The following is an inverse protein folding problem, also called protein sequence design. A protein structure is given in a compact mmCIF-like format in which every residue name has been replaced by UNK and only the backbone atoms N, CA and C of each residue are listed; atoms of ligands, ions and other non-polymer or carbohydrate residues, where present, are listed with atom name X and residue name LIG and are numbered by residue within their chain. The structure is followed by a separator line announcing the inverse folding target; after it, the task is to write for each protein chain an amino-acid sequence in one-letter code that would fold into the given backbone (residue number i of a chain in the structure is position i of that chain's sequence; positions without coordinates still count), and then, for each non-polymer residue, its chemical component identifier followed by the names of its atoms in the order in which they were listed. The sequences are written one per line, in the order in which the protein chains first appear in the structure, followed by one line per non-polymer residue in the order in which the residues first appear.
data_IF_391558134141
#
_entry.id   IF_391558134141
#
_cell.length_a   1.000
_cell.length_b   1.000
_cell.length_c   1.000
_cell.angle_alpha   90.00
_cell.angle_beta   90.00
_cell.angle_gamma   90.00
#
_symmetry.space_group_name_H-M   'P 1'
#
loop_
_entity.id
_entity.type
_entity.pdbx_description
1 polymer ?
#
# COMPACT_ATOMS: atom_id res chain seq x y z
N UNK A 1 -11.78 12.45 -2.53
CA UNK A 1 -12.56 12.31 -0.86
C UNK A 1 -11.68 12.87 -0.26
N UNK A 2 -12.07 14.51 0.32
CA UNK A 2 -11.90 15.06 0.82
C UNK A 2 -13.00 14.75 2.02
N UNK A 3 -13.47 14.34 2.67
CA UNK A 3 -14.64 14.01 3.19
C UNK A 3 -14.83 14.73 4.83
N UNK A 4 -15.35 16.19 4.63
CA UNK A 4 -16.20 16.92 5.29
C UNK A 4 -17.68 17.17 4.96
N UNK A 5 -18.61 16.09 5.16
CA UNK A 5 -19.60 16.16 4.81
C UNK A 5 -20.51 16.86 6.21
N UNK A 6 -21.53 17.63 5.61
CA UNK A 6 -22.74 18.00 6.38
C UNK A 6 -23.34 16.65 7.88
N UNK A 7 -22.95 16.95 8.98
CA UNK A 7 -23.04 15.83 9.78
C UNK A 7 -24.71 16.98 10.08
N UNK A 8 -25.74 16.19 9.30
CA UNK A 8 -26.93 16.85 9.91
C UNK A 8 -27.60 16.44 11.43
N UNK A 9 -26.92 16.67 12.47
CA UNK A 9 -27.44 16.37 13.53
C UNK A 9 -27.00 17.72 14.48
N UNK A 10 -27.11 18.84 14.33
CA UNK A 10 -27.57 19.96 15.19
C UNK A 10 -28.82 20.06 15.87
N UNK A 11 -28.46 18.51 17.12
CA UNK A 11 -29.19 18.43 17.57
C UNK A 11 -28.82 18.00 19.49
N UNK A 12 -28.81 19.37 20.06
CA UNK A 12 -28.41 19.14 21.13
C UNK A 12 -26.95 19.82 21.20
N UNK A 13 -26.82 20.77 21.25
CA UNK A 13 -25.40 21.47 21.50
C UNK A 13 -25.85 21.93 23.12
N UNK A 14 -25.48 20.82 24.00
CA UNK A 14 -25.32 20.80 25.43
C UNK A 14 -24.84 19.34 25.56
N UNK A 15 -23.61 18.51 25.33
CA UNK A 15 -23.31 17.29 26.06
C UNK A 15 -21.71 17.55 25.72
N UNK A 16 -20.89 16.91 26.88
CA UNK A 16 -19.85 17.19 26.89
C UNK A 16 -18.86 16.35 26.10
N UNK A 17 -17.51 16.78 25.61
CA UNK A 17 -16.47 16.32 24.75
C UNK A 17 -16.32 14.54 25.01
N UNK A 18 -17.47 14.18 25.07
CA UNK A 18 -16.93 12.40 25.16
C UNK A 18 -17.61 11.89 24.03
N UNK A 19 -16.21 11.30 23.50
CA UNK A 19 -15.96 10.34 22.47
C UNK A 19 -16.97 9.13 22.59
N UNK A 20 -18.29 9.27 21.80
CA UNK A 20 -18.76 8.21 22.03
C UNK A 20 -18.15 7.29 20.94
N UNK A 21 -18.27 5.82 21.56
CA UNK A 21 -16.89 4.50 21.07
C UNK A 21 -18.58 3.99 20.86
N UNK A 22 -18.69 4.25 19.52
CA UNK A 22 -19.50 3.61 18.84
C UNK A 22 -18.78 2.27 18.25
N UNK A 23 -19.92 0.70 18.06
CA UNK A 23 -18.86 -0.78 16.79
C UNK A 23 -17.98 -0.05 15.86
N UNK A 24 -18.41 1.33 15.27
CA UNK A 24 -17.47 1.29 13.91
C UNK A 24 -16.52 1.81 14.72
N UNK A 25 -16.33 2.85 15.32
CA UNK A 25 -15.06 3.26 16.45
C UNK A 25 -14.15 2.73 16.64
N UNK A 26 -14.67 1.53 17.59
CA UNK A 26 -14.27 0.47 17.86
C UNK A 26 -13.34 -0.57 16.51
N UNK A 27 -14.19 -0.60 15.92
CA UNK A 27 -13.57 -1.81 14.76
C UNK A 27 -12.59 -0.69 13.81
N UNK A 28 -12.47 0.58 13.65
CA UNK A 28 -11.27 1.48 13.42
C UNK A 28 -10.01 1.20 13.65
N UNK A 29 -10.27 1.20 15.75
CA UNK A 29 -9.12 1.23 16.81
C UNK A 29 -8.20 -0.21 16.22
N UNK A 30 -8.93 -1.37 16.51
CA UNK A 30 -8.37 -2.47 16.36
C UNK A 30 -7.75 -2.18 14.76
N UNK A 31 -8.44 -2.05 13.13
CA UNK A 31 -7.95 -1.53 12.27
C UNK A 31 -6.61 -0.78 12.16
N UNK A 32 -6.68 0.55 12.96
CA UNK A 32 -5.39 1.17 12.91
C UNK A 32 -4.27 0.96 14.29
N UNK A 33 -4.58 -0.20 15.53
CA UNK A 33 -3.72 -0.65 15.69
C UNK A 33 -2.97 -1.86 15.70
N UNK A 34 -3.79 -2.83 14.32
CA UNK A 34 -2.90 -3.76 14.05
C UNK A 34 -2.31 -2.91 12.76
N UNK A 35 -2.41 -1.99 11.61
CA UNK A 35 -2.22 -1.76 10.88
C UNK A 35 -0.47 -0.87 11.15
N UNK A 36 -0.40 0.16 12.37
CA UNK A 36 0.59 0.42 12.89
C UNK A 36 1.93 -0.71 13.41
N UNK A 37 1.27 -1.66 14.06
CA UNK A 37 2.15 -2.68 14.25
C UNK A 37 2.86 -3.45 13.67
N UNK A 38 1.82 -3.79 12.39
CA UNK A 38 2.63 -4.14 11.20
C UNK A 38 3.24 -3.80 10.20
N UNK A 39 2.98 -2.24 9.62
CA UNK A 39 3.50 -1.10 9.94
C UNK A 39 5.55 -1.26 10.32
N UNK A 40 5.39 -0.95 11.72
CA UNK A 40 6.33 -0.72 12.47
C UNK A 40 7.13 -2.28 13.02
N UNK A 41 6.25 -3.27 12.31
CA UNK A 41 7.41 -4.98 12.42
C UNK A 41 7.77 -4.81 10.99
N UNK A 42 7.60 -4.45 10.19
CA UNK A 42 8.07 -4.67 8.86
C UNK A 42 9.17 -3.21 8.23
N UNK A 43 9.26 -2.38 8.93
CA UNK A 43 10.26 -1.37 8.75
C UNK A 43 10.82 -1.53 10.07
N UNK A 44 10.75 -2.53 10.84
CA UNK A 44 12.20 -2.54 11.85
C UNK A 44 12.83 -3.54 11.50
N UNK A 45 12.25 -4.49 10.91
CA UNK A 45 12.77 -6.31 10.53
C UNK A 45 14.19 -5.94 10.08
N UNK A 46 15.07 -6.26 10.54
CA UNK A 46 16.36 -6.46 10.32
C UNK A 46 16.71 -7.46 8.79
N UNK A 47 15.84 -8.67 9.00
CA UNK A 47 16.03 -9.87 8.17
C UNK A 47 15.68 -10.17 6.77
N UNK A 48 15.79 -10.71 5.76
CA UNK A 48 14.99 -10.76 4.65
C UNK A 48 15.33 -9.62 3.57
N UNK A 49 14.25 -9.43 2.79
CA UNK A 49 14.61 -8.33 1.73
C UNK A 49 14.18 -7.26 2.42
N UNK A 50 15.00 -6.45 3.05
CA UNK A 50 14.37 -5.17 3.73
C UNK A 50 14.07 -4.02 2.79
N UNK A 51 14.17 -4.02 1.67
CA UNK A 51 13.21 -2.97 0.86
C UNK A 51 11.78 -3.23 0.53
N UNK A 52 11.68 -4.38 0.51
CA UNK A 52 10.65 -4.79 0.19
C UNK A 52 9.59 -5.44 1.11
N UNK A 53 9.88 -5.10 2.51
CA UNK A 53 9.75 -5.41 3.94
C UNK A 53 9.05 -3.62 4.12
N UNK A 54 9.89 -2.95 4.12
CA UNK A 54 10.41 -1.39 3.81
C UNK A 54 9.17 -0.67 2.80
N UNK A 55 8.96 -1.16 1.59
CA UNK A 55 7.33 -0.75 1.10
C UNK A 55 6.56 -1.07 1.43
N UNK A 56 6.41 -2.29 1.51
CA UNK A 56 5.32 -3.44 2.31
C UNK A 56 5.00 -2.09 4.10
N UNK A 57 5.73 -2.00 4.72
CA UNK A 57 5.70 -1.22 5.95
C UNK A 57 5.19 -0.07 5.36
N UNK A 58 5.36 0.65 4.89
CA UNK A 58 5.44 2.03 4.28
C UNK A 58 3.80 1.70 3.74
N UNK A 59 3.92 1.12 2.87
CA UNK A 59 1.84 0.97 2.44
C UNK A 59 0.84 0.55 3.50
N UNK A 60 1.58 -0.50 4.55
CA UNK A 60 0.38 -0.28 5.68
C UNK A 60 0.34 1.17 6.49
N UNK A 61 1.51 1.94 6.50
CA UNK A 61 1.73 2.75 7.57
C UNK A 61 0.62 3.80 6.54
N UNK A 62 0.67 3.51 4.86
CA UNK A 62 -0.68 4.93 4.23
C UNK A 62 -2.00 4.24 4.88
N UNK A 63 -2.41 3.19 4.52
CA UNK A 63 -3.06 2.30 4.72
C UNK A 63 -3.92 2.63 6.31
N UNK A 64 -3.30 2.86 7.27
CA UNK A 64 -3.47 2.95 8.37
C UNK A 64 -4.05 4.47 8.49
N UNK A 65 -3.11 5.70 7.96
CA UNK A 65 -3.27 7.04 8.20
C UNK A 65 -4.38 7.30 7.19
N UNK A 66 -5.28 6.05 6.78
CA UNK A 66 -6.71 6.19 5.48
C UNK A 66 -7.74 5.75 6.64
N UNK A 67 -7.07 4.65 7.66
CA UNK A 67 -8.47 4.81 8.52
C UNK A 67 -7.82 5.76 9.71
N UNK A 68 -7.06 6.39 9.92
CA UNK A 68 -6.98 7.39 11.17
C UNK A 68 -7.93 9.05 10.03
N UNK A 69 -7.78 9.04 9.34
CA UNK A 69 -9.06 9.85 9.02
C UNK A 69 -10.40 9.99 9.20
N UNK A 70 -10.63 8.25 8.89
CA UNK A 70 -12.25 8.07 8.90
C UNK A 70 -12.59 8.07 10.23
N UNK A 71 -11.86 7.33 11.19
CA UNK A 71 -11.77 7.79 12.64
C UNK A 71 -12.34 9.01 13.17
N UNK A 72 -11.48 10.19 12.50
CA UNK A 72 -11.52 11.61 13.32
C UNK A 72 -12.95 12.04 12.10
N UNK A 73 -12.84 11.68 10.96
CA UNK A 73 -14.50 11.85 10.68
C UNK A 73 -15.58 11.28 11.66
N UNK A 74 -15.84 10.48 11.40
CA UNK A 74 -16.63 9.25 12.97
C UNK A 74 -16.71 9.63 14.18
N UNK A 75 -15.83 10.32 14.64
CA UNK A 75 -16.02 11.05 16.26
C UNK A 75 -15.68 12.50 16.00
N UNK A 76 -16.10 13.25 14.67
CA UNK A 76 -15.76 14.41 14.74
C UNK A 76 -14.46 15.56 15.03
N UNK A 77 -13.24 14.64 15.21
CA UNK A 77 -12.23 15.06 15.64
C UNK A 77 -11.64 15.38 15.42
N UNK A 78 -11.81 15.96 13.56
CA UNK A 78 -10.89 16.61 12.75
C UNK A 78 -10.84 17.85 12.60
N UNK A 79 -11.95 18.62 13.56
CA UNK A 79 -12.29 20.04 13.97
C UNK A 79 -11.46 20.79 14.88
N UNK A 80 -10.76 19.37 15.76
CA UNK A 80 -9.72 20.00 16.68
C UNK A 80 -8.27 19.87 16.12
N UNK A 81 -8.26 18.81 15.48
CA UNK A 81 -6.78 18.50 14.53
C UNK A 81 -6.93 18.82 13.31
N UNK A 82 -7.63 20.16 12.49
CA UNK A 82 -7.57 19.93 10.70
C UNK A 82 -6.60 19.80 10.26
N UNK A 83 -5.42 20.29 10.39
CA UNK A 83 -4.14 20.30 9.59
C UNK A 83 -4.12 18.96 9.55
N UNK A 84 -4.07 18.28 10.69
CA UNK A 84 -3.02 16.74 10.44
C UNK A 84 -4.50 15.91 9.77
N UNK A 85 -5.91 16.25 10.31
CA UNK A 85 -6.54 15.46 9.07
C UNK A 85 -6.58 16.08 7.64
N UNK A 86 -6.19 16.90 6.93
CA UNK A 86 -5.88 17.37 5.60
C UNK A 86 -4.52 16.64 5.24
N UNK A 87 -3.82 16.14 6.14
CA UNK A 87 -2.41 15.69 5.72
C UNK A 87 -2.98 14.49 5.67
N UNK A 88 -3.10 13.80 6.84
CA UNK A 88 -3.49 12.31 6.56
C UNK A 88 -4.51 11.99 5.24
N UNK A 89 -4.88 12.93 4.66
CA UNK A 89 -6.21 12.45 3.41
C UNK A 89 -5.29 12.04 2.20
N UNK A 90 -4.39 12.95 2.29
CA UNK A 90 -3.76 12.53 0.99
C UNK A 90 -3.00 11.43 0.99
N UNK A 91 -2.70 10.57 1.74
CA UNK A 91 -1.97 9.49 2.37
C UNK A 91 -2.78 8.24 0.94
N UNK A 92 -3.92 8.02 0.61
CA UNK A 92 -4.63 7.29 -0.19
C UNK A 92 -4.02 7.62 -1.42
N UNK A 93 -2.97 8.58 -1.91
CA UNK A 93 -2.25 8.95 -3.22
C UNK A 93 -0.74 8.10 -3.15
N UNK A 94 -0.52 7.43 -2.25
CA UNK A 94 0.48 6.27 -1.66
C UNK A 94 0.10 5.27 -2.14
N UNK A 95 -1.62 4.78 -1.95
CA UNK A 95 -1.84 3.29 -1.89
C UNK A 95 -1.46 2.52 -2.95
N UNK A 96 -1.72 3.23 -4.68
CA UNK A 96 -1.43 2.26 -5.76
C UNK A 96 0.03 2.31 -5.87
N UNK A 97 1.14 3.25 -6.09
CA UNK A 97 2.28 3.81 -5.81
C UNK A 97 3.22 2.48 -5.47
N UNK A 98 2.78 2.48 -3.40
CA UNK A 98 3.28 1.45 -2.95
C UNK A 98 3.11 0.19 -3.36
N UNK A 99 2.09 -0.21 -3.44
CA UNK A 99 1.41 -1.49 -3.73
C UNK A 99 2.30 -2.30 -5.20
N UNK A 100 2.15 -1.12 -6.10
CA UNK A 100 2.59 -1.22 -7.43
C UNK A 100 4.67 -1.76 -7.22
N UNK A 101 5.03 -0.76 -6.32
CA UNK A 101 6.73 -1.28 -5.81
C UNK A 101 6.74 -2.15 -5.41
N UNK A 102 6.30 -2.41 -4.42
CA UNK A 102 5.96 -4.10 -3.54
C UNK A 102 5.70 -5.40 -4.36
N UNK A 103 5.32 -5.47 -5.56
CA UNK A 103 4.56 -6.13 -6.31
C UNK A 103 5.98 -6.18 -7.21
N UNK A 104 6.20 -5.30 -7.94
CA UNK A 104 7.96 -5.20 -8.92
C UNK A 104 9.01 -5.69 -8.03
N UNK A 105 9.33 -4.99 -6.47
CA UNK A 105 10.28 -5.66 -5.82
C UNK A 105 10.30 -7.03 -5.68
N UNK A 106 8.87 -7.81 -5.48
CA UNK A 106 9.24 -9.51 -5.57
C UNK A 106 9.17 -10.36 -6.78
N UNK A 107 8.48 -9.37 -7.86
CA UNK A 107 8.30 -10.55 -9.13
C UNK A 107 9.17 -10.15 -9.62
N UNK A 108 10.56 -9.30 -9.77
CA UNK A 108 11.60 -8.76 -10.83
C UNK A 108 12.58 -9.39 -9.73
N UNK A 109 13.70 -10.38 -10.47
CA UNK A 109 14.72 -10.58 -9.87
C UNK A 109 15.88 -9.60 -9.79
N UNK A 110 16.30 -9.20 -8.67
CA UNK A 110 17.54 -8.41 -8.86
C UNK A 110 17.44 -7.01 -8.65
N UNK A 111 16.12 -6.72 -8.62
CA UNK A 111 15.81 -5.03 -9.11
C UNK A 111 16.21 -4.39 -7.76
N UNK A 112 16.93 -3.41 -7.78
CA UNK A 112 16.62 -1.96 -6.89
C UNK A 112 15.85 -0.93 -6.99
N UNK A 113 15.51 -0.17 -6.27
CA UNK A 113 14.43 0.98 -7.01
C UNK A 113 15.36 2.22 -7.25
N UNK A 114 15.15 2.97 -8.29
CA UNK A 114 15.86 3.59 -9.01
C UNK A 114 15.42 4.71 -8.43
N UNK A 115 16.45 6.27 -9.24
CA UNK A 115 15.39 7.71 -8.80
C UNK A 115 14.29 7.61 -9.19
N UNK A 116 14.19 7.32 -10.38
CA UNK A 116 12.93 7.38 -11.52
C UNK A 116 11.79 6.88 -10.45
N UNK A 117 12.21 5.76 -9.52
CA UNK A 117 10.73 4.55 -9.11
C UNK A 117 10.12 6.12 -7.95
N UNK A 118 11.35 6.98 -7.75
CA UNK A 118 10.68 7.87 -6.50
C UNK A 118 9.81 9.13 -7.19
N UNK A 119 9.68 9.44 -8.53
CA UNK A 119 8.87 9.89 -8.85
C UNK A 119 7.31 9.50 -8.90
N UNK A 120 7.06 8.37 -8.70
CA UNK A 120 5.59 8.26 -7.90
C UNK A 120 5.13 8.40 -7.09
N UNK A 121 6.08 9.12 -6.16
CA UNK A 121 5.34 9.90 -5.11
C UNK A 121 5.18 11.43 -5.55
N UNK A 122 5.60 11.50 -6.33
CA UNK A 122 5.38 13.10 -7.13
C UNK A 122 3.68 13.36 -7.08
N UNK A 123 2.64 12.56 -7.21
CA UNK A 123 1.60 13.21 -7.61
C UNK A 123 1.10 13.06 -5.54
N UNK A 124 1.80 12.24 -5.10
CA UNK A 124 1.16 13.11 -3.58
C UNK A 124 1.99 14.05 -3.15
N UNK A 125 3.41 14.50 -3.10
CA UNK A 125 3.74 15.52 -3.75
C UNK A 125 3.05 16.79 -3.60
N UNK A 126 2.65 16.75 -4.62
CA UNK A 126 2.01 17.58 -5.93
C UNK A 126 0.49 18.34 -4.85
N UNK A 127 0.13 16.93 -4.15
CA UNK A 127 -1.30 16.90 -3.62
C UNK A 127 -1.39 17.73 -2.64
N UNK A 128 -0.18 17.78 -1.53
CA UNK A 128 0.63 18.05 -0.43
C UNK A 128 0.49 19.27 -0.59
N UNK A 129 1.54 20.12 -1.81
CA UNK A 129 2.04 20.97 -2.16
C UNK A 129 0.57 22.15 -2.52
N UNK A 130 -0.88 22.04 -2.78
CA UNK A 130 -1.82 22.05 -3.23
C UNK A 130 -2.73 22.56 -2.16
N UNK A 131 -2.72 21.74 -0.96
CA UNK A 131 -3.39 22.27 0.29
C UNK A 131 -2.45 22.83 1.36
N UNK A 132 -0.97 23.30 0.55
CA UNK A 132 -0.31 24.37 1.23
C UNK A 132 -0.89 25.62 2.09
N UNK A 133 -1.85 26.38 1.11
CA UNK A 133 -1.96 27.73 1.50
C UNK A 133 -3.01 27.26 2.45
N UNK A 134 -3.78 26.03 2.39
CA UNK A 134 -5.12 26.06 3.76
C UNK A 134 -4.33 25.47 4.58
N UNK A 135 -2.85 24.60 4.92
CA UNK A 135 -2.63 24.33 5.80
C UNK A 135 -1.85 25.48 6.49
N UNK A 136 -1.86 26.39 6.02
CA UNK A 136 -0.61 28.30 6.54
C UNK A 136 -1.95 28.73 6.83
N UNK A 137 -3.29 28.40 6.64
CA UNK A 137 -4.15 29.45 7.50
C UNK A 137 -4.18 29.24 8.63
N UNK A 138 -4.90 30.60 9.78
CA UNK A 138 -5.23 30.38 10.79
C UNK A 138 -6.15 29.41 10.86
N UNK A 139 -6.02 28.95 11.89
CA UNK A 139 -7.14 27.99 12.27
C UNK A 139 -8.73 28.44 12.77
N UNK A 140 -9.16 29.43 12.76
CA UNK A 140 -10.19 30.03 12.98
C UNK A 140 -10.78 29.89 11.30
N UNK A 141 -10.05 30.52 10.41
CA UNK A 141 -10.17 30.82 8.87
C UNK A 141 -9.82 29.54 8.56
N UNK A 142 -9.41 28.32 8.88
CA UNK A 142 -8.78 27.05 7.91
C UNK A 142 -11.02 26.18 8.12
N UNK A 143 -10.86 26.13 9.76
CA UNK A 143 -12.39 26.02 10.10
C UNK A 143 -13.70 26.61 9.30
N UNK A 144 -13.25 27.66 9.43
CA UNK A 144 -14.37 28.46 8.39
C UNK A 144 -14.72 28.10 7.10
N UNK A 145 -13.30 27.72 6.31
CA UNK A 145 -13.20 27.97 4.72
C UNK A 145 -13.51 26.01 4.60
N UNK A 146 -13.35 24.91 5.62
CA UNK A 146 -13.48 23.51 5.38
C UNK A 146 -14.99 23.63 5.70
N UNK A 147 -15.96 24.33 6.59
CA UNK A 147 -16.97 24.23 6.86
C UNK A 147 -18.30 24.93 5.77
N UNK A 148 -17.58 26.11 5.40
CA UNK A 148 -18.19 26.50 4.12
C UNK A 148 -17.80 25.58 2.88
N UNK A 149 -17.00 24.92 2.58
CA UNK A 149 -16.49 24.12 1.59
C UNK A 149 -17.76 22.83 1.44
N UNK A 150 -17.67 22.37 3.12
CA UNK A 150 -18.85 21.39 3.31
C UNK A 150 -20.25 21.42 2.99
N UNK A 151 -20.58 22.79 3.25
CA UNK A 151 -21.82 23.16 3.26
C UNK A 151 -22.39 24.00 1.98
N UNK A 152 -21.58 24.16 1.11
CA UNK A 152 -21.58 24.88 -0.32
C UNK A 152 -20.80 24.18 -1.39
N UNK A 153 -20.81 22.73 -0.38
CA UNK A 153 -19.91 21.68 -2.06
C UNK A 153 -21.29 21.18 -2.71
N UNK A 154 -21.28 21.69 -3.62
CA UNK A 154 -22.34 20.78 -5.14
C UNK A 154 -21.63 19.62 -5.16
N UNK A 155 -21.84 18.67 -6.18
CA UNK A 155 -21.07 17.39 -6.47
C UNK A 155 -19.80 17.79 -7.42
N UNK A 156 -18.93 17.73 -6.52
CA UNK A 156 -17.42 17.67 -6.67
C UNK A 156 -16.80 16.53 -7.03
N UNK A 157 -16.67 15.79 -8.57
CA UNK A 157 -16.43 14.87 -8.66
C UNK A 157 -14.41 15.10 -9.36
N UNK A 158 -14.16 15.99 -9.57
CA UNK A 158 -12.89 16.07 -9.76
C UNK A 158 -11.82 15.59 -9.37
N UNK A 159 -11.57 15.99 -7.84
CA UNK A 159 -10.48 15.31 -7.14
C UNK A 159 -10.85 13.98 -6.43
N UNK A 160 -11.56 13.53 -6.14
CA UNK A 160 -12.20 11.93 -6.41
C UNK A 160 -12.20 11.50 -6.92
N UNK A 161 -12.22 12.13 -8.12
CA UNK A 161 -11.65 11.06 -9.65
C UNK A 161 -10.49 10.83 -10.03
N UNK A 162 -9.94 12.02 -9.91
CA UNK A 162 -8.44 11.96 -9.98
C UNK A 162 -7.84 11.12 -9.07
N UNK A 163 -7.52 11.01 -7.59
CA UNK A 163 -7.25 9.88 -6.41
C UNK A 163 -7.86 8.78 -7.30
N UNK A 164 -9.32 8.12 -7.65
CA UNK A 164 -9.55 6.63 -7.61
C UNK A 164 -9.27 6.70 -9.40
N UNK A 165 -8.96 7.45 -10.03
CA UNK A 165 -7.93 7.34 -11.46
C UNK A 165 -6.68 6.65 -11.32
N UNK A 166 -6.27 7.46 -10.25
CA UNK A 166 -4.54 7.49 -10.11
C UNK A 166 -4.14 5.97 -9.42
N UNK A 167 -5.32 5.64 -8.61
CA UNK A 167 -5.22 4.49 -7.85
C UNK A 167 -5.27 3.46 -8.86
N UNK A 168 -6.46 3.34 -9.46
CA UNK A 168 -6.74 2.07 -10.48
C UNK A 168 -5.47 1.90 -11.46
N UNK A 169 -4.81 3.46 -12.08
CA UNK A 169 -4.31 3.00 -13.30
C UNK A 169 -2.84 2.17 -12.24
N UNK A 170 -2.29 2.58 -10.71
CA UNK A 170 -1.37 1.57 -10.31
C UNK A 170 -1.89 -0.01 -9.73
N UNK A 171 -2.97 -0.07 -9.48
CA UNK A 171 -3.62 -1.39 -9.40
C UNK A 171 -3.81 -2.17 -10.89
N UNK A 172 -3.83 -1.80 -11.99
CA UNK A 172 -3.95 -2.56 -12.51
C UNK A 172 -2.44 -2.79 -13.29
N UNK A 173 -1.84 -1.75 -13.28
CA UNK A 173 -0.36 -1.84 -13.51
C UNK A 173 0.30 -3.36 -12.42
N UNK A 174 -0.50 -3.10 -11.22
CA UNK A 174 0.35 -3.65 -11.02
C UNK A 174 -0.02 -5.57 -10.92
N UNK A 175 -1.41 -5.92 -11.46
CA UNK A 175 -2.31 -7.11 -12.16
C UNK A 175 -1.54 -7.39 -13.15
N UNK A 176 -1.34 -6.42 -14.21
CA UNK A 176 -0.04 -6.90 -15.07
C UNK A 176 1.06 -7.30 -14.56
N UNK A 177 1.98 -6.83 -14.40
CA UNK A 177 3.48 -6.92 -13.70
C UNK A 177 2.81 -8.23 -12.95
N UNK A 178 2.13 -8.92 -11.95
CA UNK A 178 1.83 -10.00 -11.03
C UNK A 178 1.78 -11.24 -12.35
N UNK A 179 0.68 -10.85 -13.23
CA UNK A 179 -0.09 -11.90 -14.29
C UNK A 179 1.63 -12.40 -14.79
N UNK A 180 2.35 -11.53 -16.00
CA UNK A 180 3.32 -11.55 -16.33
C UNK A 180 3.93 -12.36 -16.13
N UNK A 181 4.50 -12.08 -14.29
CA UNK A 181 5.14 -13.06 -13.58
C UNK A 181 5.19 -15.04 -13.53
N UNK A 182 3.68 -14.56 -12.97
CA UNK A 182 3.11 -15.83 -13.35
C UNK A 182 2.83 -16.70 -14.40
N UNK A 183 3.11 -16.37 -15.48
CA UNK A 183 3.11 -16.56 -16.99
C UNK A 183 4.59 -17.27 -17.28
N UNK A 184 5.75 -16.47 -16.61
CA UNK A 184 7.27 -16.91 -16.49
C UNK A 184 7.41 -17.93 -15.57
N UNK A 185 6.87 -18.23 -14.31
CA UNK A 185 7.27 -18.31 -13.51
C UNK A 185 6.75 -20.31 -13.79
N UNK A 186 5.38 -20.07 -14.16
CA UNK A 186 4.82 -21.59 -15.09
C UNK A 186 5.79 -22.13 -16.30
N UNK A 187 6.44 -21.60 -17.05
CA UNK A 187 7.09 -21.60 -18.24
C UNK A 187 8.95 -22.20 -17.79
N UNK A 188 9.11 -21.73 -16.95
CA UNK A 188 10.58 -22.00 -16.51
C UNK A 188 10.53 -23.05 -14.99
N UNK A 189 9.54 -23.19 -14.19
CA UNK A 189 9.60 -24.19 -13.35
C UNK A 189 9.01 -25.57 -13.34
N UNK A 190 9.37 -26.34 -12.98
CA UNK A 190 8.61 -27.86 -12.85
C UNK A 190 8.45 -27.83 -11.87
N UNK A 191 6.80 -27.99 -11.61
CA UNK A 191 6.28 -28.34 -10.23
C UNK A 191 6.61 -28.21 -8.87
N UNK A 192 7.60 -27.77 -7.95
CA UNK A 192 8.24 -28.34 -6.86
C UNK A 192 8.47 -27.04 -5.99
N UNK A 193 8.75 -25.86 -6.75
CA UNK A 193 9.13 -24.67 -6.29
C UNK A 193 8.49 -23.79 -6.37
N UNK A 194 7.32 -23.75 -5.74
CA UNK A 194 6.11 -22.68 -6.04
C UNK A 194 5.74 -21.75 -4.88
N UNK A 195 6.32 -20.69 -4.33
CA UNK A 195 6.32 -20.02 -3.09
C UNK A 195 5.00 -19.31 -3.85
N UNK A 196 3.87 -19.58 -3.26
CA UNK A 196 2.47 -19.45 -3.96
C UNK A 196 2.25 -17.69 -3.88
N UNK A 197 2.75 -16.79 -4.74
CA UNK A 197 2.05 -15.25 -4.41
C UNK A 197 0.35 -15.42 -4.78
N UNK A 198 0.11 -16.02 -4.17
CA UNK A 198 -1.16 -16.43 -4.23
C UNK A 198 -1.91 -15.45 -3.51
N UNK A 199 -1.31 -15.14 -2.34
CA UNK A 199 -1.41 -13.69 -1.53
C UNK A 199 -1.69 -12.46 -2.26
N UNK A 200 -0.62 -12.25 -2.88
CA UNK A 200 -0.27 -10.99 -3.89
C UNK A 200 -1.82 -10.56 -4.71
N UNK A 201 -2.19 -11.59 -5.55
CA UNK A 201 -3.70 -11.97 -6.14
C UNK A 201 -4.75 -11.31 -5.14
N UNK A 202 -4.66 -11.85 -4.04
CA UNK A 202 -5.67 -11.32 -3.31
C UNK A 202 -5.46 -10.38 -2.63
N UNK A 203 -4.53 -9.36 -2.91
CA UNK A 203 -4.23 -8.16 -2.15
C UNK A 203 -4.54 -7.05 -3.07
N UNK A 204 -3.98 -7.30 -4.30
CA UNK A 204 -4.52 -7.10 -5.39
C UNK A 204 -6.05 -6.83 -5.79
N UNK A 205 -6.69 -7.77 -5.49
CA UNK A 205 -8.38 -8.13 -6.01
C UNK A 205 -9.16 -7.16 -5.02
N UNK A 206 -8.46 -7.64 -3.30
CA UNK A 206 -8.69 -6.77 -2.29
C UNK A 206 -9.07 -4.71 -2.86
N UNK A 207 -7.87 -4.78 -3.28
CA UNK A 207 -7.62 -2.97 -3.71
C UNK A 207 -8.58 -3.05 -4.88
N UNK A 208 -8.34 -3.76 -5.92
CA UNK A 208 -9.96 -3.46 -6.86
C UNK A 208 -11.55 -3.70 -6.11
N UNK A 209 -11.48 -4.48 -5.37
CA UNK A 209 -12.95 -4.40 -4.27
C UNK A 209 -12.65 -3.13 -3.98
N UNK A 210 -12.22 -2.96 -2.86
CA UNK A 210 -12.18 -1.37 -2.72
C UNK A 210 -12.44 0.28 -3.71
N UNK A 211 -11.94 -0.43 -4.82
CA UNK A 211 -12.01 1.00 -5.82
C UNK A 211 -13.10 0.84 -6.62
N UNK A 212 -13.41 -0.48 -6.59
CA UNK A 212 -14.91 -1.08 -7.39
C UNK A 212 -16.16 -0.61 -6.58
N UNK A 213 -16.09 -0.54 -5.58
CA UNK A 213 -17.20 0.18 -4.40
C UNK A 213 -16.79 1.18 -4.32
N UNK A 214 -15.80 2.17 -3.91
CA UNK A 214 -15.28 3.99 -4.14
C UNK A 214 -16.56 4.44 -5.32
N UNK A 215 -15.80 3.25 -6.60
CA UNK A 215 -16.25 4.29 -8.08
C UNK A 215 -17.83 4.26 -7.53
N UNK A 216 -18.89 3.16 -7.20
CA UNK A 216 -19.96 3.01 -6.88
C UNK A 216 -20.48 4.42 -6.30
N UNK A 217 -19.51 4.79 -4.86
CA UNK A 217 -20.00 5.94 -3.95
C UNK A 217 -20.08 7.18 -5.06
N UNK A 218 -18.89 7.36 -5.95
CA UNK A 218 -18.80 8.60 -6.46
C UNK A 218 -20.18 8.61 -7.59
N UNK A 219 -20.77 7.92 -8.22
CA UNK A 219 -21.53 7.34 -9.06
C UNK A 219 -22.72 7.55 -8.43
N UNK A 220 -23.43 7.23 -7.24
CA UNK A 220 -24.07 7.34 -6.17
C UNK A 220 -24.89 7.98 -5.34
N UNK A 221 -23.54 9.10 -5.02
CA UNK A 221 -23.82 9.64 -3.66
C UNK A 221 -25.19 11.07 -4.53
N UNK A 222 -25.29 11.20 -5.44
CA UNK A 222 -26.29 12.37 -5.58
C UNK A 222 -27.41 11.72 -5.52
N UNK A 223 -27.77 10.66 -5.97
CA UNK A 223 -29.06 10.19 -5.74
C UNK A 223 -29.47 9.30 -4.54
N UNK A 224 -28.62 9.15 -3.49
CA UNK A 224 -29.00 8.09 -2.30
C UNK A 224 -28.26 8.33 -1.19
N UNK A 225 -27.53 9.46 -1.32
CA UNK A 225 -27.40 9.73 0.15
C UNK A 225 -26.16 8.54 1.31
N UNK A 226 -25.48 7.62 0.32
CA UNK A 226 -25.78 6.57 0.95
C UNK A 226 -23.89 6.85 1.53
N UNK A 227 -23.98 7.94 1.82
CA UNK A 227 -22.13 7.97 2.09
C UNK A 227 -22.13 7.29 3.73
N UNK A 228 -22.88 7.44 4.69
CA UNK A 228 -22.08 7.59 6.34
C UNK A 228 -21.94 5.70 6.01
N UNK A 229 -22.64 4.82 5.37
CA UNK A 229 -23.13 3.50 5.63
C UNK A 229 -21.74 2.68 4.90
N UNK A 230 -21.47 3.46 3.61
CA UNK A 230 -20.22 2.86 2.65
C UNK A 230 -19.23 3.68 3.29
N UNK A 231 -18.91 4.39 3.55
CA UNK A 231 -17.73 5.28 4.09
C UNK A 231 -16.65 3.85 5.38
N UNK A 232 -17.91 2.74 6.56
CA UNK A 232 -17.88 2.30 7.10
C UNK A 232 -17.07 0.85 6.29
N UNK A 233 -18.42 0.78 5.29
CA UNK A 233 -17.89 -0.33 4.25
C UNK A 233 -16.01 -0.35 3.59
N UNK A 234 -15.79 0.74 3.15
CA UNK A 234 -14.51 0.87 2.73
C UNK A 234 -13.28 0.60 4.27
N UNK A 235 -13.71 1.32 4.85
CA UNK A 235 -13.23 0.79 6.56
C UNK A 235 -12.60 -0.31 6.13
N UNK A 236 -13.93 -0.94 6.41
CA UNK A 236 -13.88 -2.16 6.59
C UNK A 236 -12.99 -3.29 5.65
N UNK A 237 -13.19 -2.84 4.05
CA UNK A 237 -12.30 -3.31 3.49
C UNK A 237 -10.75 -3.28 3.70
N UNK A 238 -10.26 -2.36 4.07
CA UNK A 238 -9.61 -1.82 4.81
C UNK A 238 -8.28 -2.33 5.60
N UNK A 239 -9.29 -2.79 6.56
CA UNK A 239 -9.10 -3.53 7.56
C UNK A 239 -8.84 -5.38 7.54
N UNK A 240 -9.89 -5.34 6.93
CA UNK A 240 -9.50 -6.76 6.19
C UNK A 240 -8.73 -6.98 5.77
N UNK A 241 -7.99 -6.26 4.53
CA UNK A 241 -6.59 -6.41 3.71
C UNK A 241 -5.43 -6.12 4.63
N UNK A 242 -5.49 -5.20 5.99
CA UNK A 242 -4.44 -4.98 6.73
C UNK A 242 -4.35 -6.56 7.35
N UNK A 243 -5.26 -7.15 8.38
CA UNK A 243 -5.15 -8.04 8.72
C UNK A 243 -4.95 -9.24 8.17
N UNK A 244 -5.40 -9.40 6.40
CA UNK A 244 -4.96 -10.33 5.61
C UNK A 244 -3.59 -10.32 5.77
N UNK A 245 -2.94 -9.47 5.12
CA UNK A 245 -1.42 -8.99 5.07
C UNK A 245 -0.68 -9.65 6.00
N UNK A 246 -1.28 -8.94 7.60
CA UNK A 246 -0.40 -9.50 8.53
C UNK A 246 -0.48 -11.07 8.56
N UNK A 247 -1.61 -12.14 8.64
CA UNK A 247 -2.26 -13.37 8.66
C UNK A 247 -0.74 -13.87 7.47
N UNK A 248 -0.90 -13.45 6.29
CA UNK A 248 0.23 -13.79 5.25
C UNK A 248 2.11 -13.24 5.80
N UNK A 249 2.09 -12.66 6.62
CA UNK A 249 3.59 -12.34 7.23
C UNK A 249 3.77 -13.09 7.90
N UNK A 250 2.81 -13.87 8.66
CA UNK A 250 3.09 -15.39 9.92
C UNK A 250 2.96 -16.22 8.87
N UNK A 251 2.57 -16.48 8.13
CA UNK A 251 2.33 -17.73 7.09
C UNK A 251 2.73 -17.87 6.69
N UNK A 252 3.81 -17.37 5.34
CA UNK A 252 4.48 -17.00 4.47
C UNK A 252 6.07 -16.39 4.64
N UNK A 253 7.12 -16.66 6.01
CA UNK A 253 7.65 -16.49 6.26
C UNK A 253 9.08 -16.47 5.43
N UNK A 254 9.23 -17.41 4.56
CA UNK A 254 9.75 -17.17 3.13
C UNK A 254 9.82 -16.28 2.43
N UNK A 255 8.65 -15.64 2.07
CA UNK A 255 8.69 -14.19 1.13
C UNK A 255 9.32 -13.45 2.09
N UNK A 256 9.03 -13.39 3.35
CA UNK A 256 9.85 -12.26 4.28
C UNK A 256 10.88 -12.59 5.19
N UNK A 257 11.71 -13.27 4.27
CA UNK A 257 12.97 -14.09 4.53
C UNK A 257 13.90 -13.85 3.35
N UNK A 258 13.53 -14.08 2.58
CA UNK A 258 14.00 -14.24 1.18
C UNK A 258 14.88 -15.00 0.46
N UNK A 259 14.32 -16.18 1.41
CA UNK A 259 14.42 -17.42 1.09
C UNK A 259 13.96 -18.36 -0.52
N UNK A 260 13.29 -17.21 -0.76
CA UNK A 260 12.87 -18.04 -2.67
C UNK A 260 13.49 -17.36 -3.56
N UNK A 261 14.55 -16.92 -3.34
CA UNK A 261 15.36 -16.45 -4.12
C UNK A 261 16.15 -17.45 -4.97
N UNK A 262 16.49 -18.09 -6.16
CA UNK A 262 16.66 -19.34 -6.22
C UNK A 262 18.82 -18.68 -6.15
N UNK A 263 19.39 -19.46 -5.54
CA UNK A 263 20.71 -19.20 -5.72
C UNK A 263 21.28 -18.85 -6.94
N UNK A 264 22.24 -18.07 -6.43
CA UNK A 264 22.87 -17.46 -7.72
C UNK A 264 23.47 -17.98 -8.58
N UNK A 265 23.70 -18.38 -9.48
CA UNK A 265 24.22 -19.02 -10.63
C UNK A 265 26.13 -19.08 -9.47
N UNK A 266 26.60 -20.18 -9.35
CA UNK A 266 27.95 -20.35 -8.91
C UNK A 266 28.53 -19.72 -10.28
N UNK A 267 29.60 -18.51 -10.39
CA UNK A 267 30.57 -17.97 -11.17
C UNK A 267 30.78 -19.43 -11.59
N UNK A 268 30.61 -20.14 -12.73
CA UNK A 268 31.10 -20.59 -13.96
C UNK A 268 32.30 -20.57 -13.32
N UNK A 269 32.76 -21.31 -12.60
CA UNK A 269 34.72 -21.75 -12.14
C UNK A 269 35.28 -22.15 -13.57
N UNK A 270 35.70 -20.86 -14.20
CA UNK A 270 36.09 -20.97 -15.29
C UNK A 270 37.21 -22.14 -15.64
N UNK A 271 36.58 -23.33 -16.10
CA UNK A 271 37.44 -24.01 -16.26
C UNK A 271 39.02 -23.91 -15.97
N UNK A 272 39.41 -24.29 -14.75
CA UNK A 272 41.15 -24.32 -14.88
C UNK A 272 41.57 -24.57 -15.59
N UNK A 273 42.73 -24.22 -16.68
CA UNK A 273 43.01 -24.68 -18.18
C UNK A 273 44.37 -25.86 -17.62
N UNK A 274 43.53 -26.89 -17.34
CA UNK A 274 44.73 -28.08 -16.96
C UNK A 274 45.71 -27.72 -18.33
N UNK A 275 47.07 -26.91 -18.36
CA UNK A 275 48.29 -27.55 -19.14
C UNK A 275 48.30 -29.03 -19.52
N UNK A 276 47.53 -29.14 -20.91
CA UNK A 276 47.83 -30.45 -21.84
C UNK A 276 49.65 -30.60 -21.84
N UNK A 277 50.09 -31.27 -20.62
CA UNK A 277 51.60 -31.95 -20.44
C UNK A 277 51.48 -33.02 -21.89
N UNK A 278 51.86 -32.17 -22.68
CA UNK A 278 52.88 -32.80 -23.97
C UNK A 278 53.35 -33.98 -23.49
N UNK A 279 53.06 -35.12 -23.96
CA UNK A 279 54.26 -36.06 -23.95
C UNK A 279 55.15 -36.34 -24.02
N UNK A 280 55.91 -36.33 -23.09
CA UNK A 280 57.09 -36.88 -22.98
C UNK A 280 57.36 -38.20 -23.43
N UNK A 281 58.04 -38.48 -24.71
CA UNK A 281 57.93 -39.45 -25.24
C UNK A 281 59.62 -39.89 -25.49
N UNK A 282 60.85 -40.31 -24.72
CA UNK A 282 62.01 -40.72 -24.62
C UNK A 282 61.73 -42.08 -24.16
N UNK A 283 62.18 -43.40 -25.07
CA UNK A 283 62.68 -44.24 -25.13
C UNK A 283 64.35 -44.30 -23.85
N UNK A 284 64.06 -45.58 -23.31
CA UNK A 284 65.05 -46.02 -23.40
C UNK A 284 65.45 -47.02 -21.82
N UNK A 285 65.82 -48.37 -22.37
CA UNK A 285 66.82 -49.14 -21.35
C UNK A 285 66.64 -49.23 -19.81
N UNK A 286 65.96 -50.58 -19.40
CA UNK A 286 66.17 -51.28 -18.07
C UNK A 286 66.72 -52.41 -18.82
N UNK A 287 67.68 -53.31 -19.54
CA UNK A 287 68.09 -54.73 -18.91
C UNK A 287 69.39 -54.90 -17.69
N UNK A 288 69.10 -55.51 -16.85
CA UNK A 288 69.74 -56.13 -16.02
C UNK A 288 68.95 -56.12 -14.93
#
# INVERSE_FOLDING_TARGET
MIFCHKTGKLSSATRGNTVTLDFDSGLLLIGMAQGAFLSASLLLRKQGPKLANRVLGTLMLALTMGLVTHFMTVTQSWSQWPRLYIVLSTSIMLFGPLLFAYIKLLTRRQQKLLYKDALHLLPWAALLALFTPLLLMPQAQLLENLSTSARQAGPNFGLPFIKLLHLTLYTLASAIVLYQHQARVNQEYSYHDKVSLSWLRLLVAGFLLMEASSLVLVVMEPYFQLLDKLDSWLSLVLIVLIFLTGYQGLNQPQVFLGLDKPPTPLPVRKTLHFPSHSRLNSRSDWRR
#
